data_IF_026030285483
#
_entry.id   IF_026030285483
#
_cell.length_a   1.000
_cell.length_b   1.000
_cell.length_c   1.000
_cell.angle_alpha   90.00
_cell.angle_beta   90.00
_cell.angle_gamma   90.00
#
_symmetry.space_group_name_H-M   'P 1'
#
loop_
_entity.id
_entity.type
_entity.pdbx_description
1 polymer ?
#
# COMPACT_ATOMS: atom_id res chain seq x y z
N UNK A 1 41.85 -24.28 -5.16
CA UNK A 1 40.98 -24.09 -4.88
C UNK A 1 39.64 -24.34 -5.68
N UNK A 2 38.92 -24.40 -5.25
CA UNK A 2 37.46 -24.46 -5.89
C UNK A 2 36.91 -22.88 -6.57
N UNK A 3 36.87 -22.18 -7.44
CA UNK A 3 36.18 -20.95 -7.24
C UNK A 3 35.06 -20.84 -6.66
N UNK A 4 34.15 -21.64 -6.49
CA UNK A 4 32.95 -21.43 -5.35
C UNK A 4 33.67 -21.10 -3.55
N UNK A 5 34.75 -21.97 -3.81
CA UNK A 5 35.20 -22.05 -2.32
C UNK A 5 35.90 -20.63 -1.91
N UNK A 6 36.30 -19.76 -2.87
CA UNK A 6 37.45 -18.93 -2.75
C UNK A 6 36.19 -17.73 -2.72
N UNK A 7 34.55 -17.81 -3.61
CA UNK A 7 33.92 -16.83 -3.44
C UNK A 7 32.77 -16.70 -2.18
N UNK A 8 32.72 -18.17 -1.66
CA UNK A 8 32.30 -18.35 -0.53
C UNK A 8 33.12 -18.07 1.00
N UNK A 9 34.36 -18.27 1.24
CA UNK A 9 35.13 -17.29 2.19
C UNK A 9 35.45 -15.87 1.77
N UNK A 10 35.12 -15.20 0.95
CA UNK A 10 35.19 -14.01 0.72
C UNK A 10 34.20 -13.03 0.83
N UNK A 11 32.63 -13.75 0.80
CA UNK A 11 31.67 -13.28 1.17
C UNK A 11 31.55 -13.97 2.83
N UNK A 12 31.71 -14.59 3.11
CA UNK A 12 31.93 -14.66 4.47
C UNK A 12 32.50 -14.23 5.56
N UNK A 13 33.50 -13.49 5.10
CA UNK A 13 34.53 -12.18 5.65
C UNK A 13 33.72 -11.07 5.34
N UNK A 14 33.37 -10.80 4.48
CA UNK A 14 32.84 -9.68 3.88
C UNK A 14 31.46 -9.39 4.97
N UNK A 15 30.82 -10.75 5.52
CA UNK A 15 29.64 -10.92 6.20
C UNK A 15 30.10 -10.89 7.58
N UNK A 16 31.23 -11.44 8.04
CA UNK A 16 31.93 -11.30 9.33
C UNK A 16 32.95 -9.79 10.00
N UNK A 17 32.83 -9.11 9.09
CA UNK A 17 32.92 -7.62 9.19
C UNK A 17 32.41 -6.33 8.80
N UNK A 18 31.51 -6.34 8.26
CA UNK A 18 30.13 -5.42 7.87
C UNK A 18 29.00 -6.15 8.52
N UNK A 19 28.53 -7.08 8.98
CA UNK A 19 27.44 -7.71 9.53
C UNK A 19 26.36 -7.51 8.64
N UNK A 20 26.51 -6.84 7.24
CA UNK A 20 25.58 -7.18 6.25
C UNK A 20 24.96 -8.58 5.65
N UNK A 21 23.87 -8.65 5.06
CA UNK A 21 23.53 -10.35 5.03
C UNK A 21 24.67 -10.70 3.77
N UNK A 22 24.77 -11.98 3.72
CA UNK A 22 25.60 -12.62 2.66
C UNK A 22 24.84 -12.16 0.99
N UNK A 23 24.29 -11.86 0.94
CA UNK A 23 23.33 -11.40 -0.30
C UNK A 23 24.04 -10.11 -0.50
N UNK A 24 24.13 -8.81 0.25
CA UNK A 24 24.87 -7.93 -0.11
C UNK A 24 26.36 -7.72 -0.04
N UNK A 25 26.80 -8.66 0.19
CA UNK A 25 28.13 -9.52 0.55
C UNK A 25 28.55 -9.93 -0.97
N UNK A 26 27.73 -10.86 -1.75
CA UNK A 26 27.86 -11.64 -2.68
C UNK A 26 28.00 -10.23 -4.25
N UNK A 27 26.74 -9.44 -3.88
CA UNK A 27 26.54 -7.86 -4.61
C UNK A 27 27.96 -7.45 -4.59
N UNK A 28 28.29 -6.55 -3.73
CA UNK A 28 29.40 -6.27 -3.45
C UNK A 28 30.78 -6.62 -3.79
N UNK A 29 30.96 -7.92 -3.53
CA UNK A 29 31.45 -8.97 -4.42
C UNK A 29 31.80 -9.04 -5.69
N UNK A 30 30.68 -9.80 -6.53
CA UNK A 30 30.49 -9.50 -7.78
C UNK A 30 30.64 -8.06 -8.64
N UNK A 31 30.68 -7.01 -7.66
CA UNK A 31 31.07 -5.64 -8.49
C UNK A 31 32.21 -5.36 -8.59
N UNK A 32 32.98 -5.84 -7.57
CA UNK A 32 34.44 -5.52 -7.25
C UNK A 32 35.22 -6.43 -8.51
N UNK A 33 34.38 -7.81 -8.12
CA UNK A 33 35.33 -8.47 -9.54
C UNK A 33 35.06 -7.92 -10.78
N UNK A 34 33.76 -7.52 -11.69
CA UNK A 34 33.26 -7.16 -12.69
C UNK A 34 34.02 -5.44 -12.66
N UNK A 35 34.56 -4.78 -11.61
CA UNK A 35 35.72 -3.87 -11.83
C UNK A 35 36.67 -4.25 -12.29
N UNK A 36 37.28 -5.05 -11.39
CA UNK A 36 38.97 -5.59 -11.81
C UNK A 36 38.66 -6.82 -13.33
N UNK A 37 37.99 -6.88 -13.28
CA UNK A 37 37.69 -7.37 -15.03
C UNK A 37 37.92 -6.42 -15.86
N UNK A 38 37.73 -4.99 -15.86
CA UNK A 38 37.60 -4.13 -16.36
C UNK A 38 39.05 -3.69 -16.52
N UNK A 39 39.91 -3.61 -15.16
CA UNK A 39 40.87 -3.35 -15.88
C UNK A 39 41.96 -3.98 -16.22
N UNK A 40 41.26 -5.13 -17.28
CA UNK A 40 42.16 -6.29 -18.27
C UNK A 40 43.27 -7.03 -17.64
N UNK A 41 43.05 -6.90 -16.05
CA UNK A 41 43.99 -8.21 -15.50
C UNK A 41 43.33 -9.20 -15.34
N UNK A 42 43.79 -10.41 -16.07
CA UNK A 42 43.01 -11.91 -15.98
C UNK A 42 41.65 -12.17 -15.96
N UNK A 43 41.32 -11.64 -17.21
CA UNK A 43 39.89 -11.45 -17.40
C UNK A 43 38.54 -12.46 -17.40
N UNK A 44 39.25 -13.73 -17.73
CA UNK A 44 39.07 -14.87 -17.43
C UNK A 44 38.55 -15.73 -16.07
N UNK A 45 39.32 -15.48 -15.54
CA UNK A 45 39.90 -15.70 -13.68
C UNK A 45 38.23 -14.78 -12.94
N UNK A 46 38.72 -13.76 -13.13
CA UNK A 46 37.00 -12.86 -13.18
C UNK A 46 35.91 -13.14 -13.80
N UNK A 47 35.91 -13.47 -14.56
CA UNK A 47 34.44 -13.80 -15.05
C UNK A 47 34.03 -15.08 -14.60
N UNK A 48 35.06 -15.81 -14.24
CA UNK A 48 34.82 -17.52 -13.83
C UNK A 48 33.90 -16.91 -12.46
N UNK A 49 34.70 -16.16 -11.84
CA UNK A 49 34.69 -15.48 -10.26
C UNK A 49 33.41 -15.08 -10.17
N UNK A 50 32.79 -14.24 -10.81
CA UNK A 50 31.82 -13.75 -11.27
C UNK A 50 30.46 -15.04 -11.54
N UNK A 51 30.72 -15.90 -12.36
CA UNK A 51 29.90 -16.63 -12.32
C UNK A 51 29.79 -17.93 -11.04
N UNK A 52 30.75 -17.84 -10.30
CA UNK A 52 30.35 -18.55 -9.02
C UNK A 52 29.82 -17.79 -7.74
N UNK A 53 30.00 -16.62 -8.38
CA UNK A 53 29.26 -15.52 -7.45
C UNK A 53 27.95 -15.73 -7.39
N UNK A 54 27.19 -16.35 -8.97
CA UNK A 54 25.93 -15.96 -9.33
C UNK A 54 25.14 -17.38 -9.11
N UNK A 55 26.37 -18.50 -9.07
CA UNK A 55 25.85 -19.80 -8.33
C UNK A 55 25.79 -20.14 -7.25
N UNK A 56 26.51 -19.47 -6.14
CA UNK A 56 26.41 -19.16 -4.54
C UNK A 56 25.12 -18.10 -4.42
N UNK A 57 24.76 -17.04 -5.28
CA UNK A 57 23.47 -17.12 -5.61
C UNK A 57 22.51 -17.95 -5.85
N UNK A 58 22.66 -19.36 -6.22
CA UNK A 58 21.46 -19.89 -6.53
C UNK A 58 21.18 -21.18 -5.49
N UNK A 59 22.70 -21.42 -5.00
CA UNK A 59 22.27 -22.51 -3.66
C UNK A 59 21.29 -22.21 -2.69
N UNK A 60 20.83 -23.72 -2.17
CA UNK A 60 19.22 -24.04 -1.92
C UNK A 60 19.76 -23.83 -0.39
N UNK A 61 21.38 -24.34 0.07
CA UNK A 61 21.47 -24.50 1.32
C UNK A 61 22.89 -22.62 1.46
N UNK A 62 21.99 -21.95 0.95
CA UNK A 62 22.68 -20.48 1.48
C UNK A 62 22.45 -20.12 2.82
N UNK A 63 23.62 -19.84 3.41
CA UNK A 63 23.47 -19.19 5.10
C UNK A 63 22.00 -18.56 5.18
N UNK A 64 21.91 -17.58 4.46
CA UNK A 64 20.37 -16.90 4.73
C UNK A 64 19.17 -17.62 4.37
N UNK A 65 19.24 -18.55 3.84
CA UNK A 65 18.09 -19.53 3.73
C UNK A 65 17.62 -20.80 4.84
N UNK A 66 19.12 -20.92 5.53
CA UNK A 66 19.76 -21.38 6.31
C UNK A 66 18.88 -20.90 7.76
N UNK A 67 19.42 -20.09 8.14
CA UNK A 67 19.17 -18.83 8.89
C UNK A 67 17.77 -18.71 9.15
N UNK A 68 17.14 -18.60 8.08
CA UNK A 68 15.53 -18.30 7.76
C UNK A 68 14.77 -19.54 8.66
N UNK A 69 15.17 -20.72 8.42
CA UNK A 69 14.59 -21.92 8.81
C UNK A 69 14.37 -22.12 10.31
N UNK A 70 16.04 -21.42 10.50
CA UNK A 70 16.39 -22.29 11.61
C UNK A 70 15.70 -21.22 13.04
N UNK A 71 15.01 -20.16 12.18
CA UNK A 71 14.54 -18.64 12.92
C UNK A 71 13.18 -19.14 13.27
N UNK A 72 12.80 -19.62 12.14
CA UNK A 72 10.98 -20.33 11.64
C UNK A 72 10.76 -21.72 12.97
N UNK A 73 11.85 -22.66 12.78
CA UNK A 73 11.77 -23.64 13.32
C UNK A 73 12.22 -23.38 15.21
N UNK A 74 12.53 -22.51 15.29
CA UNK A 74 12.51 -21.90 16.86
C UNK A 74 11.38 -21.44 17.03
N UNK A 75 11.18 -20.22 16.18
CA UNK A 75 9.76 -19.65 16.76
C UNK A 75 8.57 -20.34 16.87
N UNK A 76 8.11 -21.64 15.86
CA UNK A 76 7.17 -22.50 15.85
C UNK A 76 7.24 -23.45 16.89
N UNK A 77 8.58 -23.55 17.43
CA UNK A 77 8.79 -24.36 18.45
C UNK A 77 7.88 -23.68 19.89
N UNK A 78 8.53 -22.37 20.01
CA UNK A 78 7.85 -21.45 20.98
C UNK A 78 6.21 -21.50 20.94
N UNK A 79 5.96 -21.38 19.78
CA UNK A 79 4.31 -20.82 19.71
C UNK A 79 3.99 -21.78 19.80
N UNK A 80 3.95 -23.28 19.69
CA UNK A 80 3.65 -24.33 19.97
C UNK A 80 3.51 -24.94 21.55
N UNK A 81 5.25 -24.30 22.35
CA UNK A 81 4.89 -24.48 23.59
C UNK A 81 4.05 -23.87 24.44
N UNK A 82 3.85 -22.45 23.85
CA UNK A 82 2.82 -20.94 24.30
C UNK A 82 1.30 -21.53 24.48
N UNK A 83 1.19 -22.24 23.51
CA UNK A 83 -0.53 -22.65 23.08
C UNK A 83 -0.75 -24.07 23.80
N UNK A 84 -0.19 -24.58 23.99
CA UNK A 84 -0.24 -26.10 24.70
C UNK A 84 0.01 -25.53 26.16
N UNK A 85 0.02 -24.81 26.44
CA UNK A 85 0.78 -24.20 28.17
C UNK A 85 -0.20 -22.92 28.75
N UNK A 86 -1.22 -22.29 27.97
CA UNK A 86 -2.15 -21.16 28.10
C UNK A 86 -0.91 -20.19 28.87
N UNK A 87 -0.02 -20.07 28.59
CA UNK A 87 0.67 -19.36 29.43
C UNK A 87 1.54 -17.61 29.05
N UNK A 88 1.18 -16.63 29.84
CA UNK A 88 1.33 -15.49 29.20
C UNK A 88 3.24 -15.47 29.36
N UNK A 89 3.50 -14.96 27.82
CA UNK A 89 5.28 -15.07 27.31
C UNK A 89 5.53 -14.79 28.66
N UNK A 90 5.96 -14.81 29.62
CA UNK A 90 6.70 -14.37 30.89
C UNK A 90 8.13 -14.35 30.71
N UNK A 91 8.88 -15.83 30.74
CA UNK A 91 10.33 -15.64 30.35
C UNK A 91 11.20 -15.67 29.24
N UNK A 92 10.84 -16.36 28.55
CA UNK A 92 11.10 -16.29 26.71
C UNK A 92 10.97 -15.07 25.94
N UNK A 93 10.22 -14.25 26.10
CA UNK A 93 9.60 -13.20 25.39
C UNK A 93 10.50 -12.24 24.67
N UNK A 94 11.34 -12.14 25.38
CA UNK A 94 12.51 -11.31 24.64
C UNK A 94 13.42 -12.07 24.08
N UNK A 95 13.75 -13.29 24.02
CA UNK A 95 14.32 -14.23 23.37
C UNK A 95 13.33 -14.76 22.16
N UNK A 96 11.84 -14.42 22.17
CA UNK A 96 10.83 -14.75 20.80
C UNK A 96 11.11 -13.43 20.39
N UNK A 97 11.36 -12.29 20.80
CA UNK A 97 11.40 -10.98 20.11
C UNK A 97 12.38 -10.89 19.79
N UNK A 98 13.87 -10.71 20.17
CA UNK A 98 14.82 -11.36 18.99
C UNK A 98 14.89 -11.95 18.28
N UNK A 99 14.23 -13.38 18.14
CA UNK A 99 14.28 -14.29 17.12
C UNK A 99 13.55 -13.96 16.14
N UNK A 100 12.07 -12.93 16.34
CA UNK A 100 11.26 -12.24 15.42
C UNK A 100 11.61 -11.25 14.95
N UNK A 101 12.46 -10.46 15.61
CA UNK A 101 13.60 -8.92 14.71
C UNK A 101 14.78 -9.76 13.99
N UNK A 102 14.95 -10.79 14.30
CA UNK A 102 15.82 -11.27 13.35
C UNK A 102 15.95 -11.77 12.20
N UNK A 103 14.35 -12.51 12.62
CA UNK A 103 13.62 -12.87 11.25
C UNK A 103 13.28 -12.01 10.43
N UNK A 104 12.79 -10.47 10.87
CA UNK A 104 12.21 -9.72 9.96
C UNK A 104 13.15 -9.10 9.16
N UNK A 105 14.33 -8.55 10.07
CA UNK A 105 15.64 -8.27 9.64
C UNK A 105 16.14 -8.71 8.76
N UNK A 106 16.24 -10.12 8.13
CA UNK A 106 16.12 -11.12 7.68
C UNK A 106 15.72 -10.73 5.63
N UNK A 107 14.28 -10.66 6.31
CA UNK A 107 13.27 -11.00 5.31
C UNK A 107 13.38 -9.01 5.09
N UNK A 108 13.48 -8.03 5.80
CA UNK A 108 14.00 -6.74 4.91
C UNK A 108 15.05 -6.57 3.88
N UNK A 109 16.16 -7.06 4.45
CA UNK A 109 17.60 -7.15 3.66
C UNK A 109 16.99 -8.05 2.12
N UNK A 110 16.37 -9.11 2.07
CA UNK A 110 15.90 -9.91 0.95
C UNK A 110 14.75 -9.13 0.39
N UNK A 111 14.00 -8.65 0.30
CA UNK A 111 12.92 -7.85 -0.68
C UNK A 111 13.23 -7.68 -1.91
N UNK A 112 14.50 -7.35 -2.23
CA UNK A 112 15.16 -6.55 -3.39
C UNK A 112 16.06 -7.83 -4.40
N UNK A 113 16.34 -9.20 -3.50
CA UNK A 113 17.59 -10.15 -4.21
C UNK A 113 17.56 -11.41 -4.08
N UNK A 114 16.84 -11.96 -3.74
CA UNK A 114 16.58 -13.48 -3.95
C UNK A 114 15.26 -14.02 -3.89
N UNK A 115 13.86 -13.48 -3.66
CA UNK A 115 12.67 -13.65 -4.21
C UNK A 115 12.58 -15.18 -5.28
N UNK A 116 13.43 -15.55 -5.80
CA UNK A 116 13.33 -16.93 -6.79
C UNK A 116 12.99 -17.87 -5.47
N UNK A 117 14.13 -18.06 -4.70
CA UNK A 117 14.21 -19.03 -4.04
C UNK A 117 13.91 -19.08 -2.43
N UNK A 118 13.36 -17.71 -1.95
CA UNK A 118 12.60 -17.70 -0.70
C UNK A 118 11.24 -17.49 -1.15
N UNK A 119 11.25 -17.45 -2.18
CA UNK A 119 9.61 -18.01 -2.64
C UNK A 119 9.18 -19.51 -2.98
N UNK A 120 10.48 -19.96 -3.51
CA UNK A 120 10.09 -21.51 -3.46
C UNK A 120 10.07 -22.35 -2.24
N UNK A 121 10.95 -21.54 -1.24
CA UNK A 121 10.74 -21.78 -0.03
C UNK A 121 9.94 -21.82 0.92
N UNK A 122 8.65 -20.56 0.68
CA UNK A 122 7.34 -20.17 1.48
C UNK A 122 6.32 -21.28 0.89
N UNK A 123 6.89 -21.62 -0.39
CA UNK A 123 6.05 -22.55 -0.83
C UNK A 123 5.86 -24.12 -0.28
N UNK A 124 7.14 -24.71 0.27
CA UNK A 124 7.26 -25.61 1.17
C UNK A 124 5.84 -25.90 2.17
N UNK A 125 5.44 -27.25 2.06
CA UNK A 125 4.72 -27.55 2.76
C UNK A 125 4.97 -27.10 4.34
N UNK A 126 5.86 -27.57 4.52
CA UNK A 126 6.79 -27.63 5.99
C UNK A 126 6.44 -26.09 6.38
N UNK A 127 7.16 -25.40 5.76
CA UNK A 127 7.29 -24.43 6.10
C UNK A 127 6.22 -23.39 6.19
N UNK A 128 4.76 -23.66 5.41
CA UNK A 128 3.72 -22.76 5.44
C UNK A 128 2.69 -23.39 7.03
N UNK A 129 3.27 -24.57 7.60
CA UNK A 129 2.49 -24.76 8.42
C UNK A 129 3.53 -23.81 9.53
N UNK A 130 4.87 -23.73 9.22
CA UNK A 130 5.92 -22.96 10.66
C UNK A 130 5.13 -21.59 10.77
N UNK A 131 4.91 -20.88 9.36
CA UNK A 131 4.38 -19.71 9.17
C UNK A 131 3.17 -19.55 9.45
N UNK A 132 2.01 -20.24 8.99
CA UNK A 132 1.11 -20.64 10.22
C UNK A 132 0.94 -20.46 11.58
N UNK A 133 1.92 -21.58 11.95
CA UNK A 133 2.39 -21.71 13.60
C UNK A 133 2.31 -19.29 14.35
N UNK A 134 3.34 -19.09 13.28
CA UNK A 134 3.88 -17.79 13.59
C UNK A 134 2.56 -16.70 13.63
N UNK A 135 1.99 -16.80 12.70
CA UNK A 135 0.57 -16.28 12.51
C UNK A 135 -0.38 -16.24 13.79
N UNK A 136 -0.92 -17.54 14.15
CA UNK A 136 -1.39 -17.40 15.65
C UNK A 136 -0.65 -17.21 16.87
N UNK A 137 0.53 -16.83 16.89
CA UNK A 137 1.06 -15.84 18.09
C UNK A 137 0.35 -14.77 17.96
N UNK A 138 -0.31 -14.25 16.52
CA UNK A 138 -0.90 -13.12 16.98
C UNK A 138 -2.70 -13.36 17.66
N UNK A 139 -2.98 -13.98 17.72
CA UNK A 139 -3.95 -14.65 19.17
C UNK A 139 -4.04 -14.58 20.59
N UNK A 140 -2.87 -14.61 20.61
CA UNK A 140 -1.89 -14.57 22.44
C UNK A 140 -1.45 -13.28 22.70
N UNK A 141 -2.01 -13.29 24.42
CA UNK A 141 -1.18 -12.29 24.50
C UNK A 141 0.31 -12.33 24.74
N UNK A 142 0.96 -11.29 23.45
CA UNK A 142 2.38 -11.46 23.32
C UNK A 142 2.93 -10.22 23.58
N UNK A 143 1.97 -8.84 23.51
CA UNK A 143 2.11 -7.27 23.61
C UNK A 143 2.37 -6.37 21.75
N UNK A 144 2.05 -5.41 21.56
CA UNK A 144 1.48 -4.69 20.55
C UNK A 144 2.78 -4.72 20.05
N UNK A 145 3.81 -4.38 20.77
CA UNK A 145 5.29 -4.65 20.39
C UNK A 145 5.86 -6.06 18.93
N UNK A 146 5.45 -7.00 19.99
CA UNK A 146 5.52 -8.46 19.23
C UNK A 146 4.29 -8.48 18.09
N UNK A 147 3.11 -7.47 18.18
CA UNK A 147 2.39 -7.69 17.29
C UNK A 147 2.38 -6.96 15.60
N UNK A 148 3.11 -5.85 16.24
CA UNK A 148 3.63 -4.89 14.94
C UNK A 148 4.54 -5.48 14.18
N UNK A 149 5.79 -6.31 14.96
CA UNK A 149 6.92 -6.68 14.29
C UNK A 149 5.78 -7.87 13.29
N UNK A 150 5.07 -9.17 13.60
CA UNK A 150 4.40 -10.04 13.67
C UNK A 150 3.79 -9.77 12.02
N UNK A 151 3.17 -8.41 12.21
CA UNK A 151 2.26 -8.10 10.77
C UNK A 151 3.02 -7.36 9.92
N UNK A 152 4.27 -7.18 10.24
CA UNK A 152 5.40 -6.55 9.62
C UNK A 152 6.14 -8.04 8.28
N UNK A 153 6.15 -8.80 8.82
CA UNK A 153 6.76 -10.18 8.58
C UNK A 153 5.91 -10.40 7.60
N UNK A 154 4.90 -10.65 8.03
CA UNK A 154 3.39 -11.40 6.92
C UNK A 154 3.26 -10.31 5.89
N UNK A 155 3.34 -9.02 5.86
CA UNK A 155 3.09 -7.79 5.02
C UNK A 155 4.85 -7.91 3.94
N UNK A 156 5.77 -8.25 4.55
CA UNK A 156 7.12 -8.63 3.85
C UNK A 156 7.20 -10.07 2.71
N UNK A 157 6.00 -11.11 3.75
CA UNK A 157 5.73 -12.40 3.34
C UNK A 157 5.14 -12.12 1.86
N UNK A 158 3.92 -11.25 1.53
CA UNK A 158 3.00 -10.71 1.07
C UNK A 158 3.99 -10.32 -0.19
N UNK A 159 4.68 -9.17 0.30
CA UNK A 159 5.29 -8.89 -1.22
C UNK A 159 6.49 -9.76 -2.13
N UNK A 160 6.82 -10.90 -1.09
CA UNK A 160 7.64 -12.19 -1.85
C UNK A 160 6.86 -12.66 -2.40
N UNK A 161 5.70 -13.04 -2.32
CA UNK A 161 4.82 -13.72 -3.11
C UNK A 161 3.41 -13.58 -2.73
N UNK A 162 2.84 -12.59 -3.70
CA UNK A 162 1.51 -12.11 -3.78
C UNK A 162 0.39 -13.90 -3.46
N UNK A 163 0.79 -14.72 -3.84
CA UNK A 163 0.12 -16.17 -3.82
C UNK A 163 -0.44 -16.26 -2.21
N UNK A 164 0.85 -15.46 -1.13
CA UNK A 164 0.71 -16.38 -0.20
C UNK A 164 -0.07 -15.61 0.81
N UNK A 165 -0.76 -14.09 0.64
CA UNK A 165 -1.86 -13.45 1.44
C UNK A 165 -3.21 -13.81 0.65
N UNK A 166 -3.61 -14.90 -0.21
CA UNK A 166 -4.58 -15.36 -0.87
C UNK A 166 -4.61 -16.75 -0.49
N UNK A 167 -3.56 -17.35 0.14
CA UNK A 167 -3.63 -18.95 0.26
C UNK A 167 -3.87 -19.19 1.29
N UNK A 168 -3.02 -18.05 2.39
CA UNK A 168 -2.26 -18.22 3.76
C UNK A 168 -2.98 -17.17 5.07
N UNK A 169 -3.21 -15.83 4.42
CA UNK A 169 -3.60 -15.22 5.25
C UNK A 169 -4.92 -14.29 5.09
N UNK A 170 -5.32 -14.84 4.15
CA UNK A 170 -6.94 -13.66 3.95
C UNK A 170 -7.90 -13.73 4.77
N UNK A 171 -8.12 -15.61 5.52
CA UNK A 171 -8.99 -16.01 6.29
C UNK A 171 -8.31 -16.31 7.70
N UNK A 172 -7.23 -15.87 8.17
CA UNK A 172 -6.76 -16.24 8.78
C UNK A 172 -6.73 -15.17 9.89
N UNK A 173 -7.00 -15.04 11.96
CA UNK A 173 -7.22 -14.63 12.53
C UNK A 173 -6.46 -13.12 13.00
N UNK A 174 -5.59 -13.02 11.69
CA UNK A 174 -4.24 -11.99 11.74
C UNK A 174 -4.81 -11.29 11.43
N UNK A 175 -6.08 -11.05 10.52
CA UNK A 175 -6.93 -9.93 9.64
C UNK A 175 -7.55 -8.83 10.37
N UNK A 176 -8.18 -9.91 11.38
CA UNK A 176 -8.86 -8.84 12.54
C UNK A 176 -8.39 -8.55 13.64
N UNK A 177 -7.00 -9.19 14.03
CA UNK A 177 -5.87 -8.63 14.81
C UNK A 177 -5.21 -6.99 14.42
N UNK A 178 -4.95 -7.18 12.72
CA UNK A 178 -4.91 -5.44 12.35
C UNK A 178 -6.08 -4.53 12.61
N UNK A 179 -7.08 -4.96 12.42
CA UNK A 179 -8.40 -3.97 12.65
C UNK A 179 -8.42 -3.67 14.32
N UNK A 180 -7.97 -4.87 14.94
CA UNK A 180 -7.88 -4.52 16.31
C UNK A 180 -6.99 -3.55 16.90
N UNK A 181 -5.91 -3.87 16.05
CA UNK A 181 -4.90 -2.69 16.61
C UNK A 181 -4.74 -1.59 16.35
N UNK A 182 -5.78 -1.19 15.29
CA UNK A 182 -6.24 -0.05 14.44
C UNK A 182 -6.86 0.97 15.48
N UNK A 183 -8.25 0.16 15.74
CA UNK A 183 -8.80 0.49 16.47
C UNK A 183 -8.63 0.69 18.17
N UNK A 184 -7.61 0.11 18.44
CA UNK A 184 -7.48 0.13 19.93
C UNK A 184 -6.25 1.61 19.75
N UNK A 185 -5.23 1.59 19.49
CA UNK A 185 -4.32 2.53 19.31
C UNK A 185 -4.36 3.91 18.70
N UNK A 186 -5.54 4.40 18.16
CA UNK A 186 -6.22 5.63 17.51
C UNK A 186 -5.44 6.60 18.44
N UNK A 187 -5.16 6.45 19.75
CA UNK A 187 -5.39 8.06 20.12
C UNK A 187 -3.55 7.49 21.36
N UNK A 188 -3.24 6.49 21.35
CA UNK A 188 -1.97 6.11 21.62
C UNK A 188 -0.72 6.20 20.72
N UNK A 189 -0.56 6.60 19.45
CA UNK A 189 -0.10 6.56 18.39
C UNK A 189 1.03 7.83 18.60
N UNK A 190 0.77 8.52 19.70
CA UNK A 190 2.35 9.37 20.22
C UNK A 190 3.08 8.76 21.00
N UNK A 191 3.41 7.38 21.29
CA UNK A 191 4.21 6.50 21.67
C UNK A 191 4.90 5.83 20.55
N UNK A 192 6.27 5.62 21.13
CA UNK A 192 7.15 5.51 19.37
C UNK A 192 7.17 4.53 19.55
N UNK A 193 6.13 3.02 20.36
CA UNK A 193 6.20 2.00 19.98
C UNK A 193 4.20 1.41 19.54
N UNK A 194 3.85 2.46 19.67
CA UNK A 194 2.20 1.63 19.11
C UNK A 194 2.22 2.40 18.04
N UNK A 195 3.21 3.56 17.02
CA UNK A 195 3.07 4.04 15.88
C UNK A 195 3.39 2.54 14.95
N UNK A 196 5.06 2.68 15.34
CA UNK A 196 5.09 1.11 13.88
C UNK A 196 4.40 0.22 13.53
N UNK A 197 3.36 -0.45 15.14
CA UNK A 197 2.59 -1.36 15.07
C UNK A 197 1.17 -0.85 14.29
N UNK A 198 0.78 0.26 14.00
CA UNK A 198 -0.42 0.32 13.30
C UNK A 198 -0.19 0.26 11.71
N UNK A 199 1.10 1.48 11.80
CA UNK A 199 1.64 1.48 10.58
C UNK A 199 1.71 -0.18 9.59
N UNK A 200 2.53 -1.02 10.34
CA UNK A 200 2.96 -2.33 10.09
C UNK A 200 1.10 -3.47 9.37
N UNK A 201 0.36 -2.66 10.40
CA UNK A 201 -1.26 -3.52 10.30
C UNK A 201 -2.13 -2.62 9.26
N UNK A 202 -1.31 -1.42 9.05
CA UNK A 202 -2.11 -0.86 7.59
C UNK A 202 -1.38 -1.26 6.50
N UNK A 203 -0.31 -1.44 6.43
CA UNK A 203 0.57 -2.13 5.49
C UNK A 203 0.29 -3.16 4.95
N UNK A 204 -0.22 -4.31 6.01
CA UNK A 204 -0.77 -5.39 5.54
C UNK A 204 -2.08 -5.51 5.03
N UNK A 205 -2.53 -4.81 5.74
CA UNK A 205 -4.56 -4.88 5.34
C UNK A 205 -4.42 -3.94 3.93
N UNK A 206 -3.50 -2.95 3.57
CA UNK A 206 -3.54 -2.50 2.16
C UNK A 206 -3.27 -3.07 1.12
N UNK A 207 -2.08 -4.56 1.46
CA UNK A 207 -1.62 -5.52 0.55
C UNK A 207 -2.63 -6.61 0.36
N UNK A 208 -3.30 -6.66 1.62
CA UNK A 208 -4.70 -7.66 1.35
C UNK A 208 -5.46 -7.58 0.13
N UNK A 209 -5.88 -6.15 0.89
CA UNK A 209 -7.00 -5.33 -0.39
C UNK A 209 -6.74 -5.10 -1.64
N UNK A 210 -5.52 -4.79 -2.21
CA UNK A 210 -4.71 -4.88 -3.38
C UNK A 210 -4.59 -6.06 -4.43
N UNK A 211 -4.03 -7.23 -3.13
CA UNK A 211 -3.58 -8.23 -4.08
C UNK A 211 -5.35 -9.44 -4.15
N UNK A 212 -6.06 -9.42 -3.20
CA UNK A 212 -7.35 -10.03 -3.50
C UNK A 212 -8.30 -9.47 -3.89
N UNK A 213 -9.14 -9.99 -4.90
CA UNK A 213 -10.10 -9.68 -5.73
C UNK A 213 -11.52 -10.08 -4.39
N UNK A 214 -11.67 -10.93 -3.96
CA UNK A 214 -12.76 -11.08 -2.89
C UNK A 214 -12.13 -11.32 -1.31
N UNK A 215 -13.04 -11.32 -0.22
CA UNK A 215 -12.54 -11.72 0.90
C UNK A 215 -13.97 -12.57 1.41
N UNK A 216 -13.19 -13.13 2.42
CA UNK A 216 -13.93 -14.25 3.17
C UNK A 216 -15.34 -13.44 4.19
N UNK A 217 -16.58 -14.29 3.67
CA UNK A 217 -17.06 -13.20 4.73
C UNK A 217 -17.38 -12.69 5.71
N UNK A 218 -16.68 -13.37 6.81
CA UNK A 218 -16.35 -12.70 7.98
C UNK A 218 -15.29 -11.45 7.76
N UNK A 219 -14.12 -11.77 6.97
CA UNK A 219 -13.06 -10.66 7.16
C UNK A 219 -13.84 -9.57 6.29
N UNK A 220 -14.34 -10.13 5.28
CA UNK A 220 -15.35 -8.95 4.69
C UNK A 220 -16.66 -7.76 5.06
N UNK A 221 -16.48 -8.86 6.29
CA UNK A 221 -17.60 -7.75 7.46
C UNK A 221 -17.03 -7.26 8.03
N UNK A 222 -15.98 -7.11 8.77
CA UNK A 222 -15.11 -6.45 9.95
C UNK A 222 -14.21 -5.16 8.67
N UNK A 223 -14.01 -5.51 7.55
CA UNK A 223 -13.65 -4.40 6.99
C UNK A 223 -14.46 -3.56 6.84
N UNK A 224 -15.78 -4.03 6.07
CA UNK A 224 -16.98 -3.03 5.72
C UNK A 224 -17.93 -2.71 6.92
N UNK A 225 -17.38 -2.77 8.12
CA UNK A 225 -18.17 -2.51 9.27
C UNK A 225 -17.79 -0.83 9.45
N UNK A 226 -18.79 -0.42 9.39
CA UNK A 226 -19.38 1.37 10.13
C UNK A 226 -18.09 1.91 11.02
N UNK A 227 -17.76 0.72 11.91
CA UNK A 227 -17.68 1.20 13.39
C UNK A 227 -15.72 1.28 12.58
N UNK A 228 -15.29 0.67 12.13
CA UNK A 228 -13.83 0.41 11.72
C UNK A 228 -13.62 1.43 10.68
N UNK A 229 -14.58 2.06 9.75
CA UNK A 229 -14.10 3.11 8.89
C UNK A 229 -13.98 4.44 9.84
N UNK A 230 -15.25 4.29 10.64
CA UNK A 230 -15.37 5.45 11.37
C UNK A 230 -13.79 5.50 12.21
N UNK A 231 -13.21 4.65 12.57
CA UNK A 231 -11.89 4.94 13.34
C UNK A 231 -10.85 5.07 12.85
N UNK A 232 -10.64 4.62 11.18
CA UNK A 232 -10.00 4.99 10.63
C UNK A 232 -10.25 6.54 9.74
N UNK A 233 -11.42 7.27 9.59
CA UNK A 233 -11.14 8.55 9.88
C UNK A 233 -10.88 9.34 11.47
N UNK A 234 -11.05 9.23 12.54
CA UNK A 234 -10.57 9.30 14.13
C UNK A 234 -9.05 9.38 13.63
N UNK A 235 -8.61 8.03 13.29
CA UNK A 235 -7.28 8.22 13.00
C UNK A 235 -6.06 9.00 12.31
N UNK A 236 -7.01 9.40 11.16
CA UNK A 236 -6.09 10.37 10.05
C UNK A 236 -6.34 11.81 10.87
N UNK A 237 -7.83 12.06 11.30
CA UNK A 237 -7.61 13.58 11.99
C UNK A 237 -6.72 13.56 13.41
N UNK A 238 -6.92 12.31 14.27
CA UNK A 238 -6.48 12.99 15.77
C UNK A 238 -4.68 13.36 15.14
N UNK A 239 -3.85 12.08 14.28
CA UNK A 239 -2.80 12.29 13.82
C UNK A 239 -2.45 12.97 13.17
N UNK A 240 -3.07 14.10 12.64
CA UNK A 240 -2.89 14.85 11.21
C UNK A 240 -1.32 15.34 10.74
N UNK A 241 -0.54 15.73 12.08
CA UNK A 241 1.02 16.07 12.48
C UNK A 241 1.80 14.44 11.26
N UNK A 242 1.24 13.84 11.69
CA UNK A 242 1.81 12.23 11.35
C UNK A 242 1.74 12.22 10.03
N UNK A 243 2.73 12.48 8.98
CA UNK A 243 2.52 12.37 7.36
C UNK A 243 2.45 10.96 6.94
N UNK A 244 3.26 9.97 7.59
CA UNK A 244 3.24 8.63 7.33
C UNK A 244 2.34 8.04 8.00
N UNK A 245 1.69 7.95 8.72
CA UNK A 245 0.80 7.57 9.50
C UNK A 245 -0.60 7.78 8.25
N UNK A 246 -0.81 9.34 8.45
CA UNK A 246 -1.88 9.65 7.54
C UNK A 246 -1.81 9.21 6.10
N UNK A 247 -0.99 9.32 5.47
CA UNK A 247 -0.61 8.94 4.30
C UNK A 247 -0.83 7.46 3.95
N UNK A 248 -0.29 6.54 4.96
CA UNK A 248 -0.76 5.04 5.00
C UNK A 248 -1.98 4.49 5.13
N UNK A 249 -3.00 5.32 5.73
CA UNK A 249 -4.42 5.40 6.19
C UNK A 249 -4.95 5.99 5.28
N UNK A 250 -4.52 7.17 4.57
CA UNK A 250 -5.62 7.19 3.31
C UNK A 250 -5.24 6.11 2.21
N UNK A 251 -3.90 5.98 2.08
CA UNK A 251 -3.68 4.78 1.27
C UNK A 251 -4.33 3.42 1.29
N UNK A 252 -4.69 3.21 2.42
CA UNK A 252 -5.41 2.19 2.63
C UNK A 252 -6.83 2.47 2.35
N UNK A 253 -7.78 3.48 2.70
CA UNK A 253 -9.06 3.88 2.30
C UNK A 253 -9.15 4.17 0.70
N UNK A 254 -8.55 4.42 -0.21
CA UNK A 254 -8.36 5.01 -1.31
C UNK A 254 -7.84 3.16 -1.97
N UNK A 255 -7.40 2.35 -1.83
CA UNK A 255 -7.04 1.04 -2.16
C UNK A 255 -8.34 0.40 -1.86
N UNK A 256 -9.04 0.32 -0.72
CA UNK A 256 -10.76 -0.34 -0.11
C UNK A 256 -11.61 0.54 -1.22
N UNK A 257 -11.75 1.72 -1.32
CA UNK A 257 -12.18 2.25 -2.55
C UNK A 257 -12.63 1.35 -3.80
N UNK A 258 -11.44 1.68 -4.68
CA UNK A 258 -10.88 0.92 -5.62
C UNK A 258 -11.86 -0.66 -6.10
N UNK A 259 -12.35 -1.21 -5.16
CA UNK A 259 -12.92 -2.10 -4.96
C UNK A 259 -14.45 -2.39 -5.38
N UNK A 260 -14.73 -1.36 -5.24
CA UNK A 260 -16.30 -0.99 -5.37
C UNK A 260 -16.35 -0.84 -6.77
N UNK A 261 -17.27 -1.47 -7.97
CA UNK A 261 -17.52 -0.74 -9.02
C UNK A 261 -18.89 0.31 -8.91
N UNK A 262 -19.93 0.25 -8.13
CA UNK A 262 -20.84 1.08 -7.72
C UNK A 262 -20.79 1.68 -6.23
N UNK A 263 -20.97 3.28 -6.14
CA UNK A 263 -20.76 3.75 -5.02
C UNK A 263 -21.98 3.53 -4.20
N UNK A 264 -23.07 3.29 -4.50
CA UNK A 264 -24.17 3.35 -3.71
C UNK A 264 -23.90 1.42 -2.51
N UNK A 265 -23.07 0.91 -3.02
CA UNK A 265 -22.90 -0.75 -2.06
C UNK A 265 -21.34 -0.30 -2.03
N UNK A 266 -20.92 0.86 -1.93
CA UNK A 266 -19.35 0.94 -1.19
C UNK A 266 -19.86 1.59 0.24
N UNK A 267 -19.15 0.76 1.32
CA UNK A 267 -19.28 1.36 2.78
C UNK A 267 -18.77 2.18 3.52
N UNK A 268 -17.70 2.66 1.98
CA UNK A 268 -16.74 3.81 2.55
C UNK A 268 -17.04 4.80 2.42
N UNK A 269 -18.12 5.31 1.49
CA UNK A 269 -18.79 5.90 0.91
C UNK A 269 -19.77 6.26 1.80
N UNK A 270 -20.79 5.69 1.78
CA UNK A 270 -21.87 5.40 2.83
C UNK A 270 -21.43 5.78 4.18
N UNK A 271 -20.32 4.95 5.05
CA UNK A 271 -20.07 5.83 6.16
C UNK A 271 -19.49 7.35 6.32
N UNK A 272 -18.61 7.68 4.69
CA UNK A 272 -18.32 9.14 4.69
C UNK A 272 -19.63 10.12 4.90
N UNK A 273 -20.55 9.72 4.27
CA UNK A 273 -22.00 10.28 4.51
C UNK A 273 -23.05 10.62 5.39
N UNK A 274 -22.76 9.13 6.30
CA UNK A 274 -23.15 8.73 7.60
C UNK A 274 -22.36 9.85 8.44
N UNK A 275 -21.58 10.09 8.58
CA UNK A 275 -20.81 10.98 9.46
C UNK A 275 -21.36 12.33 10.02
N UNK A 276 -22.33 12.51 10.54
CA UNK A 276 -23.16 13.31 11.15
C UNK A 276 -21.43 14.42 12.02
N UNK A 277 -21.87 15.48 12.59
CA UNK A 277 -21.26 16.70 13.18
C UNK A 277 -20.14 15.68 14.17
N UNK A 278 -19.81 14.64 14.35
CA UNK A 278 -19.49 14.26 15.97
C UNK A 278 -17.88 13.78 15.47
N UNK A 279 -17.51 13.45 14.35
CA UNK A 279 -16.23 13.08 13.34
C UNK A 279 -16.10 14.30 12.60
N UNK A 280 -15.09 15.11 13.04
CA UNK A 280 -14.18 15.94 11.48
C UNK A 280 -14.09 15.14 10.33
N UNK A 281 -14.37 15.33 9.20
CA UNK A 281 -13.63 14.70 8.02
C UNK A 281 -12.32 15.80 7.38
N UNK A 282 -12.28 16.81 8.33
CA UNK A 282 -11.53 18.33 7.48
C UNK A 282 -10.38 17.78 7.14
N UNK A 283 -9.42 16.99 7.87
CA UNK A 283 -8.17 16.49 7.35
C UNK A 283 -8.54 15.64 6.48
N UNK A 284 -9.07 14.92 6.56
CA UNK A 284 -9.10 13.44 5.04
C UNK A 284 -9.35 14.23 3.92
N UNK A 285 -10.52 15.21 3.90
CA UNK A 285 -10.83 15.97 2.93
C UNK A 285 -9.27 16.90 2.55
N UNK A 286 -8.92 17.96 3.12
CA UNK A 286 -7.97 18.38 2.94
C UNK A 286 -6.46 17.86 2.25
N UNK A 287 -6.23 16.32 3.00
CA UNK A 287 -5.02 15.82 2.42
C UNK A 287 -5.73 14.97 1.05
N UNK A 288 -6.90 14.46 0.87
CA UNK A 288 -7.52 14.36 -0.52
C UNK A 288 -7.17 15.36 -1.52
N UNK A 289 -7.68 16.48 -1.53
CA UNK A 289 -7.72 17.81 -2.25
C UNK A 289 -5.77 18.35 -2.03
N UNK A 290 -5.22 18.10 -1.22
CA UNK A 290 -3.75 18.44 -1.35
C UNK A 290 -3.04 17.00 -2.50
N UNK A 291 -3.02 15.79 -2.21
CA UNK A 291 -2.90 15.05 -3.24
C UNK A 291 -3.11 15.17 -4.40
N UNK A 292 -4.74 15.68 -4.72
CA UNK A 292 -5.17 15.19 -6.24
C UNK A 292 -4.60 16.39 -6.55
N UNK A 293 -4.16 17.72 -6.13
CA UNK A 293 -3.22 18.71 -6.81
C UNK A 293 -1.99 18.81 -6.80
N UNK A 294 -1.25 17.49 -5.84
CA UNK A 294 -0.05 17.49 -6.51
C UNK A 294 0.02 16.04 -7.75
N UNK A 295 -1.33 15.80 -8.04
CA UNK A 295 -1.67 14.37 -9.23
C UNK A 295 -0.94 13.06 -8.99
N UNK A 296 -0.43 13.21 -7.24
CA UNK A 296 0.47 11.68 -6.62
C UNK A 296 -1.08 11.02 -6.36
N UNK A 297 -0.81 9.72 -6.88
CA UNK A 297 -1.50 8.52 -6.21
C UNK A 297 -1.26 7.63 -5.15
N UNK A 298 -1.53 7.78 -3.85
CA UNK A 298 -0.94 6.81 -3.19
C UNK A 298 -1.05 5.80 -2.99
N UNK A 299 -1.66 4.76 -4.28
CA UNK A 299 -2.10 3.44 -4.54
C UNK A 299 -1.18 2.76 -5.53
N UNK A 300 -0.58 3.76 -6.44
CA UNK A 300 -0.23 3.64 -7.65
C UNK A 300 -0.73 2.66 -8.84
N UNK A 301 -1.80 2.78 -8.89
CA UNK A 301 -3.17 1.85 -9.24
C UNK A 301 -2.31 2.25 -10.76
N UNK A 302 -2.15 1.23 -11.84
CA UNK A 302 -1.82 1.76 -12.91
C UNK A 302 -3.34 2.28 -14.44
N UNK A 303 -3.95 1.80 -13.95
CA UNK A 303 -5.71 1.77 -14.88
C UNK A 303 -5.99 3.17 -14.23
N UNK A 304 -6.12 3.74 -13.12
CA UNK A 304 -7.60 4.11 -12.57
C UNK A 304 -6.86 5.15 -11.23
N UNK A 305 -6.99 6.42 -11.29
CA UNK A 305 -6.30 7.69 -10.57
C UNK A 305 -7.41 6.56 -9.38
N UNK A 306 -6.98 6.50 -7.95
CA UNK A 306 -7.44 6.11 -6.75
C UNK A 306 -8.60 7.38 -6.03
N UNK A 307 -7.91 8.60 -6.13
CA UNK A 307 -8.45 9.53 -5.73
C UNK A 307 -9.40 10.09 -6.85
N UNK A 308 -9.45 10.44 -8.07
CA UNK A 308 -10.37 10.84 -8.80
C UNK A 308 -11.58 10.01 -8.73
N UNK A 309 -11.49 8.57 -8.72
CA UNK A 309 -12.58 7.58 -8.80
C UNK A 309 -12.98 7.66 -7.31
N UNK A 310 -12.62 8.15 -6.12
CA UNK A 310 -13.36 8.46 -4.51
C UNK A 310 -14.29 9.41 -4.98
N UNK A 311 -13.43 10.96 -5.91
CA UNK A 311 -14.03 11.90 -6.03
C UNK A 311 -15.65 11.39 -6.65
N UNK A 312 -15.15 10.75 -7.73
CA UNK A 312 -16.55 10.27 -8.69
C UNK A 312 -17.54 9.81 -7.95
N UNK A 313 -17.14 8.59 -6.44
CA UNK A 313 -18.07 7.89 -6.20
C UNK A 313 -18.43 8.93 -5.12
N UNK A 314 -18.01 10.08 -4.31
CA UNK A 314 -18.27 10.72 -3.76
C UNK A 314 -19.85 11.89 -4.26
N UNK A 315 -19.48 12.32 -5.59
CA UNK A 315 -20.39 12.72 -6.56
C UNK A 315 -21.34 12.48 -6.89
N UNK A 316 -21.63 10.88 -7.07
CA UNK A 316 -22.16 10.25 -7.75
C UNK A 316 -23.60 10.37 -7.53
N UNK A 317 -23.96 10.40 -5.79
CA UNK A 317 -24.67 10.26 -5.50
C UNK A 317 -26.08 11.40 -5.52
N UNK A 318 -27.30 11.57 -5.61
CA UNK A 318 -28.00 12.10 -6.03
C UNK A 318 -28.30 13.22 -4.71
N UNK A 319 -27.96 13.09 -3.28
CA UNK A 319 -28.46 13.09 -2.24
C UNK A 319 -27.21 14.54 -2.19
N UNK A 320 -27.64 15.08 -1.67
CA UNK A 320 -27.30 16.68 -1.38
C UNK A 320 -26.37 16.79 -0.24
N UNK A 321 -25.58 15.27 0.38
CA UNK A 321 -25.09 14.86 1.38
C UNK A 321 -23.94 15.19 1.45
N UNK A 322 -23.13 15.09 -0.47
CA UNK A 322 -21.87 15.46 -0.98
C UNK A 322 -21.85 17.17 -0.42
N UNK A 323 -22.71 18.05 -0.65
CA UNK A 323 -23.09 18.92 -0.48
C UNK A 323 -22.50 19.60 1.42
N UNK A 324 -22.58 18.75 2.10
CA UNK A 324 -22.30 18.41 3.46
C UNK A 324 -21.01 18.32 3.77
N UNK A 325 -20.39 17.30 3.78
CA UNK A 325 -18.86 17.04 3.22
C UNK A 325 -17.91 17.96 3.08
N UNK A 326 -18.56 18.73 1.92
CA UNK A 326 -17.43 19.94 1.41
C UNK A 326 -17.90 20.93 1.20
N UNK A 327 -17.20 22.45 1.77
CA UNK A 327 -17.29 23.46 1.73
C UNK A 327 -17.17 23.97 0.19
N UNK A 328 -17.92 24.70 -0.25
CA UNK A 328 -18.38 25.66 -1.25
C UNK A 328 -16.55 25.97 -1.87
N UNK A 329 -15.43 26.13 -0.94
CA UNK A 329 -14.67 26.33 -1.02
C UNK A 329 -13.30 25.27 -1.19
N UNK A 330 -13.44 23.87 -0.83
CA UNK A 330 -12.63 23.03 -1.41
C UNK A 330 -13.74 22.26 -2.36
N UNK A 331 -14.66 22.93 -3.29
CA UNK A 331 -15.19 22.68 -4.58
C UNK A 331 -14.93 23.00 -5.21
N UNK A 332 -14.98 24.40 -5.11
CA UNK A 332 -14.06 25.46 -5.86
C UNK A 332 -12.40 25.23 -6.51
N UNK A 333 -11.97 24.98 -5.43
CA UNK A 333 -10.38 24.53 -5.95
C UNK A 333 -10.67 23.39 -6.56
N UNK A 334 -11.12 22.25 -5.88
CA UNK A 334 -10.87 21.19 -7.10
C UNK A 334 -11.94 21.01 -8.52
N UNK A 335 -12.59 22.03 -8.61
CA UNK A 335 -12.79 22.67 -9.83
C UNK A 335 -11.36 23.16 -10.74
N UNK A 336 -10.48 24.36 -10.11
CA UNK A 336 -9.78 24.62 -10.31
C UNK A 336 -8.40 23.76 -10.80
N UNK A 337 -8.07 22.78 -9.47
CA UNK A 337 -7.40 21.73 -10.18
C UNK A 337 -7.91 21.36 -11.43
N UNK A 338 -9.20 20.67 -11.77
CA UNK A 338 -9.65 19.82 -12.72
C UNK A 338 -9.40 20.77 -14.08
N UNK A 339 -9.89 22.22 -13.87
CA UNK A 339 -9.21 23.46 -14.94
C UNK A 339 -7.45 23.02 -15.36
N UNK A 340 -7.14 23.34 -14.51
CA UNK A 340 -5.60 23.33 -15.04
C UNK A 340 -5.07 22.00 -15.52
N UNK A 341 -5.79 20.95 -15.35
CA UNK A 341 -5.04 19.63 -15.79
C UNK A 341 -5.65 18.97 -17.19
N UNK A 342 -6.77 19.60 -17.14
CA UNK A 342 -7.78 19.59 -18.64
C UNK A 342 -6.51 20.57 -19.90
N UNK A 343 -6.20 21.55 -19.12
CA UNK A 343 -5.58 22.66 -19.89
C UNK A 343 -4.23 21.77 -20.09
N UNK A 344 -3.59 21.36 -19.60
CA UNK A 344 -2.33 20.64 -19.63
C UNK A 344 -2.29 19.38 -20.22
N UNK A 345 -3.39 18.54 -20.37
CA UNK A 345 -3.58 17.08 -20.81
C UNK A 345 -4.04 17.30 -22.14
N UNK A 346 -3.65 15.93 -22.67
CA UNK A 346 -4.05 15.88 -24.39
C UNK A 346 -5.25 14.91 -24.03
N UNK A 347 -6.04 15.17 -25.17
CA UNK A 347 -7.68 15.06 -25.60
C UNK A 347 -7.75 13.52 -25.94
N UNK A 348 -6.45 12.87 -26.09
CA UNK A 348 -6.44 11.41 -26.42
C UNK A 348 -6.57 10.46 -25.35
N UNK A 349 -6.09 11.39 -24.13
CA UNK A 349 -5.98 10.54 -22.91
C UNK A 349 -7.12 9.82 -22.36
N UNK A 350 -7.05 8.78 -21.95
CA UNK A 350 -7.90 8.03 -20.86
C UNK A 350 -8.33 8.67 -19.64
N UNK A 351 -7.10 8.92 -19.23
CA UNK A 351 -6.79 10.00 -17.72
C UNK A 351 -7.83 10.89 -18.06
N UNK A 352 -7.75 12.06 -19.02
CA UNK A 352 -8.94 13.14 -19.55
C UNK A 352 -10.41 12.90 -19.66
N UNK A 353 -10.52 11.44 -19.63
CA UNK A 353 -11.75 11.28 -19.54
C UNK A 353 -12.22 10.94 -18.21
N UNK A 354 -11.87 10.51 -16.92
CA UNK A 354 -11.74 10.76 -15.74
C UNK A 354 -11.75 12.41 -15.04
N UNK A 355 -11.27 12.89 -15.19
CA UNK A 355 -11.37 14.64 -14.94
C UNK A 355 -12.43 14.89 -15.74
N UNK A 356 -13.22 14.90 -16.89
CA UNK A 356 -13.90 15.41 -17.88
C UNK A 356 -15.20 14.45 -16.68
N UNK A 357 -15.12 13.48 -16.52
CA UNK A 357 -16.56 12.82 -16.01
C UNK A 357 -16.30 13.63 -14.33
N UNK A 358 -15.30 13.84 -13.81
CA UNK A 358 -15.18 14.36 -12.57
C UNK A 358 -16.09 15.84 -12.68
N UNK A 359 -15.64 16.25 -13.50
CA UNK A 359 -16.19 17.64 -13.97
C UNK A 359 -17.72 17.92 -14.13
N UNK A 360 -18.05 17.02 -14.89
CA UNK A 360 -19.91 16.53 -15.04
C UNK A 360 -20.51 16.71 -13.76
N UNK A 361 -19.85 15.69 -13.27
CA UNK A 361 -20.60 14.96 -11.50
C UNK A 361 -20.74 16.55 -10.52
N UNK A 362 -19.59 17.09 -10.86
CA UNK A 362 -19.34 18.57 -9.84
C UNK A 362 -20.34 19.65 -9.89
N UNK A 363 -20.46 19.74 -11.54
CA UNK A 363 -21.23 20.64 -11.96
C UNK A 363 -22.90 20.50 -11.95
N UNK A 364 -23.11 19.04 -12.19
CA UNK A 364 -24.33 18.19 -11.98
C UNK A 364 -25.56 19.09 -10.97
N UNK A 365 -25.01 19.35 -9.53
CA UNK A 365 -25.08 19.65 -8.17
C UNK A 365 -25.26 21.00 -7.64
N UNK A 366 -24.80 21.83 -9.10
CA UNK A 366 -24.43 23.29 -8.52
C UNK A 366 -24.67 24.31 -9.30
N UNK A 367 -24.97 25.50 -9.27
CA UNK A 367 -25.68 26.68 -9.95
C UNK A 367 -24.56 27.65 -10.16
N UNK A 368 -23.70 27.10 -11.34
CA UNK A 368 -22.03 27.67 -11.95
C UNK A 368 -22.91 29.50 -11.83
N UNK A 369 -22.04 30.24 -11.34
CA UNK A 369 -22.15 31.48 -11.06
C UNK A 369 -20.33 31.78 -11.22
N UNK A 370 -19.79 32.90 -11.82
CA UNK A 370 -18.12 33.82 -11.52
C UNK A 370 -17.62 33.07 -10.36
N UNK A 371 -18.03 33.05 -9.65
CA UNK A 371 -17.88 32.88 -7.69
C UNK A 371 -17.37 31.24 -7.48
N UNK A 372 -18.46 30.53 -8.35
CA UNK A 372 -18.43 28.61 -8.25
C UNK A 372 -17.18 28.85 -8.94
N UNK A 373 -16.80 29.05 -10.38
CA UNK A 373 -15.80 28.81 -11.24
C UNK A 373 -15.39 29.57 -12.03
N UNK A 374 -14.19 30.16 -11.67
CA UNK A 374 -12.95 31.03 -11.70
C UNK A 374 -12.42 31.15 -12.98
N UNK A 375 -12.55 30.10 -13.38
CA UNK A 375 -11.58 29.77 -14.46
C UNK A 375 -12.66 29.26 -15.68
N UNK A 376 -13.75 29.95 -15.93
CA UNK A 376 -14.73 29.31 -16.88
C UNK A 376 -14.38 29.76 -18.55
N UNK A 377 -13.82 30.92 -18.80
CA UNK A 377 -12.72 31.27 -19.74
C UNK A 377 -11.61 30.08 -20.28
N UNK A 378 -11.08 29.55 -19.47
CA UNK A 378 -10.02 28.36 -19.76
C UNK A 378 -10.56 27.12 -19.90
N UNK A 379 -11.52 26.51 -19.17
CA UNK A 379 -12.60 25.60 -20.07
C UNK A 379 -13.23 26.05 -20.74
N UNK A 380 -13.65 26.83 -21.31
CA UNK A 380 -14.45 27.08 -22.85
C UNK A 380 -13.12 26.68 -23.73
N UNK A 381 -12.08 27.50 -23.53
CA UNK A 381 -11.22 27.54 -24.56
C UNK A 381 -10.56 25.76 -24.88
N UNK A 382 -10.29 25.46 -23.64
CA UNK A 382 -9.77 23.99 -23.64
C UNK A 382 -11.14 22.77 -24.24
N UNK A 383 -11.97 23.34 -23.87
CA UNK A 383 -13.47 22.17 -24.80
C UNK A 383 -13.53 22.50 -25.86
N UNK A 384 -13.12 23.59 -26.35
CA UNK A 384 -13.16 24.08 -27.74
C UNK A 384 -11.97 23.50 -28.54
N UNK A 385 -11.02 23.53 -28.18
CA UNK A 385 -9.61 23.01 -28.53
C UNK A 385 -10.23 21.17 -28.43
N UNK A 386 -10.83 20.58 -27.60
CA UNK A 386 -11.07 19.41 -27.57
C UNK A 386 -11.89 18.71 -28.16
N UNK A 387 -12.91 19.88 -28.99
CA UNK A 387 -14.06 19.32 -29.50
C UNK A 387 -13.82 19.82 -31.45
N UNK A 388 -13.00 20.53 -31.47
CA UNK A 388 -12.08 20.68 -32.78
C UNK A 388 -11.13 19.89 -33.53
N UNK A 389 -10.41 19.18 -32.21
CA UNK A 389 -9.15 18.10 -32.43
C UNK A 389 -10.00 16.77 -32.55
N UNK A 390 -9.66 16.40 -34.14
CA UNK A 390 -10.07 15.12 -34.50
C UNK A 390 -9.38 13.95 -33.88
N UNK A 391 -8.50 14.04 -32.87
CA UNK A 391 -8.01 12.67 -32.27
C UNK A 391 -8.52 12.45 -30.68
N UNK A 392 -9.18 13.52 -30.44
CA UNK A 392 -9.92 13.80 -29.10
C UNK A 392 -10.98 12.22 -28.54
N UNK A 393 -10.59 11.41 -27.95
CA UNK A 393 -11.68 10.10 -27.75
C UNK A 393 -13.01 10.92 -27.81
N UNK A 394 -13.74 10.14 -28.09
CA UNK A 394 -15.62 10.04 -28.44
C UNK A 394 -16.36 10.39 -27.40
N UNK A 395 -16.00 9.76 -25.89
CA UNK A 395 -16.37 9.84 -24.63
C UNK A 395 -16.06 11.30 -24.16
N UNK A 396 -14.90 11.94 -24.82
CA UNK A 396 -14.55 12.98 -24.08
C UNK A 396 -15.40 13.96 -24.10
N UNK A 397 -15.50 14.40 -26.05
CA UNK A 397 -16.69 14.97 -26.56
C UNK A 397 -18.03 14.83 -26.50
N UNK A 398 -18.59 13.94 -26.34
CA UNK A 398 -19.80 13.61 -25.59
C UNK A 398 -20.15 14.15 -24.14
N UNK A 399 -19.18 13.71 -23.31
CA UNK A 399 -18.88 14.34 -21.56
C UNK A 399 -18.92 15.89 -21.90
N UNK A 400 -17.85 16.29 -22.25
CA UNK A 400 -18.39 17.80 -23.28
C UNK A 400 -19.71 18.98 -23.35
N UNK A 401 -20.14 17.69 -24.79
CA UNK A 401 -21.54 18.31 -25.02
C UNK A 401 -22.34 18.55 -23.99
N UNK A 402 -22.49 17.24 -23.22
CA UNK A 402 -23.51 16.85 -22.11
C UNK A 402 -23.03 18.51 -21.06
N UNK A 403 -21.60 18.60 -20.96
CA UNK A 403 -21.93 19.88 -19.60
C UNK A 403 -22.49 20.99 -20.71
N UNK A 404 -22.01 21.47 -21.64
CA UNK A 404 -22.41 22.30 -23.12
C UNK A 404 -23.79 23.20 -22.71
N UNK A 405 -24.45 21.37 -22.79
CA UNK A 405 -25.89 21.24 -22.79
C UNK A 405 -26.73 21.54 -21.94
N UNK A 406 -26.18 21.34 -20.70
CA UNK A 406 -26.82 21.27 -19.19
C UNK A 406 -26.27 23.17 -18.66
N UNK A 407 -25.38 23.91 -19.43
CA UNK A 407 -24.92 24.54 -18.61
C UNK A 407 -24.20 25.64 -19.94
N UNK A 408 -25.03 26.70 -19.89
CA UNK A 408 -25.33 27.51 -20.68
C UNK A 408 -24.16 28.83 -20.91
N UNK A 409 -23.71 28.71 -20.14
CA UNK A 409 -22.57 29.56 -19.56
C UNK A 409 -21.09 28.93 -19.91
N UNK A 410 -21.33 27.60 -20.51
CA UNK A 410 -19.54 27.03 -21.63
C UNK A 410 -20.15 27.35 -22.70
N UNK A 411 -21.72 27.59 -23.56
CA UNK A 411 -21.94 27.63 -24.91
C UNK A 411 -21.34 29.49 -25.01
N UNK A 412 -20.37 29.45 -25.26
CA UNK A 412 -19.85 30.92 -25.53
C UNK A 412 -20.17 31.04 -27.55
N UNK A 413 -20.46 31.91 -28.00
CA UNK A 413 -21.12 32.17 -29.50
C UNK A 413 -19.93 31.81 -30.46
#
# INVERSE_FOLDING_TARGET
MNNDEIVSDIISLIHSDTQSSYVICSKVSSKIFAYLSQLQFHENQWNELIAATEHFDQNIDHPDLQQFRQLLTTISHCANDCEERNYTLGRDRNTLFDSINQLRNLLKSHVNLRCVLLKKLIKQEEIQLQLIDLMNLTGMNVGSDIHGVLCDIVYLMCQIDPTYATMNVIDHPIVSNCVRIIQTNINSTGDDNSKPTVLSALSLLSTLIFTNESFPVHTAGQLTNTSFLKSMFELIETNHEDEDLVFASIKFLLSFNLRFEYPHKNPLIETLLSINEEISSRELIERLIFLFNRSIDPTEHKTINSIIKLFQDLFDDENSSSDILLSDSNRRLIIEIISRELSNRSCADESTTAYLSLLELLLRSQTITPETCTRIDELQTTFRSYLSCETCLHQNRFIIAEIIGKHSCFSSE
#
